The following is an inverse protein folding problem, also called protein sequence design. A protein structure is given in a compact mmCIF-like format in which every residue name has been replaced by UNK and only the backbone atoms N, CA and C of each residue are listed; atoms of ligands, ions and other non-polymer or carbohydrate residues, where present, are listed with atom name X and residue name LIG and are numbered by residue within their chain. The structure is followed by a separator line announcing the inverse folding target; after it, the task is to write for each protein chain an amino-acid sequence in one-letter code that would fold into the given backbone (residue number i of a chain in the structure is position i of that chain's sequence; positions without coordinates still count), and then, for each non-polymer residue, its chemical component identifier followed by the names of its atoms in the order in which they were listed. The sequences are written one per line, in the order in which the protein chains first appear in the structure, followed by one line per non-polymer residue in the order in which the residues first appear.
data_IF_728682768485
#
_entry.id   IF_728682768485
#
_cell.length_a   1.000
_cell.length_b   1.000
_cell.length_c   1.000
_cell.angle_alpha   90.00
_cell.angle_beta   90.00
_cell.angle_gamma   90.00
#
_symmetry.space_group_name_H-M   'P 1'
#
loop_
_entity.id
_entity.type
_entity.pdbx_description
1 polymer ?
#
# COMPACT_ATOMS: atom_id res chain seq x y z
N UNK A 1 -28.37 -9.00 13.91
CA UNK A 1 -27.32 -7.87 14.45
C UNK A 1 -26.57 -8.73 14.31
N UNK A 2 -26.07 -9.99 15.12
CA UNK A 2 -24.87 -10.71 14.86
C UNK A 2 -23.71 -10.42 14.00
N UNK A 3 -24.24 -10.33 12.37
CA UNK A 3 -23.12 -10.61 11.30
C UNK A 3 -23.25 -8.62 11.29
N UNK A 4 -23.53 -8.10 11.62
CA UNK A 4 -23.37 -6.51 11.96
C UNK A 4 -22.29 -6.24 12.75
N UNK A 5 -21.95 -6.85 13.89
CA UNK A 5 -21.30 -6.73 14.81
C UNK A 5 -20.08 -7.26 14.62
N UNK A 6 -20.02 -8.35 14.20
CA UNK A 6 -18.54 -9.25 13.75
C UNK A 6 -17.98 -7.88 12.69
N UNK A 7 -18.63 -7.35 11.87
CA UNK A 7 -18.22 -6.31 10.46
C UNK A 7 -17.52 -5.15 11.50
N UNK A 8 -18.16 -4.45 12.28
CA UNK A 8 -18.13 -3.82 13.32
C UNK A 8 -16.75 -4.17 13.88
N UNK A 9 -16.38 -4.95 14.39
CA UNK A 9 -15.35 -5.10 15.16
C UNK A 9 -14.01 -5.09 14.45
N UNK A 10 -14.60 -5.71 13.35
CA UNK A 10 -13.14 -6.43 12.45
C UNK A 10 -13.05 -4.84 11.70
N UNK A 11 -14.32 -3.93 11.10
CA UNK A 11 -13.71 -2.72 10.74
C UNK A 11 -13.09 -2.04 11.89
N UNK A 12 -13.45 -1.91 12.86
CA UNK A 12 -12.58 -0.71 14.08
C UNK A 12 -11.22 -1.45 14.19
N UNK A 13 -11.16 -2.41 14.10
CA UNK A 13 -9.71 -3.11 14.50
C UNK A 13 -8.56 -2.83 13.26
N UNK A 14 -9.29 -3.02 11.96
CA UNK A 14 -7.99 -2.69 10.91
C UNK A 14 -8.21 -1.74 10.50
N UNK A 15 -9.15 -0.44 11.09
CA UNK A 15 -8.53 1.03 10.74
C UNK A 15 -7.81 1.25 12.20
N UNK A 16 -7.82 1.10 13.25
CA UNK A 16 -6.88 1.66 14.68
C UNK A 16 -5.86 0.36 13.91
N UNK A 17 -5.53 -0.75 13.47
CA UNK A 17 -4.00 -1.63 13.57
C UNK A 17 -3.50 -0.44 12.43
N UNK A 18 -4.38 0.00 11.23
CA UNK A 18 -3.55 1.08 9.94
C UNK A 18 -3.33 2.48 10.45
N UNK A 19 -3.92 3.04 11.41
CA UNK A 19 -3.76 4.21 11.83
C UNK A 19 -2.36 4.32 13.03
N UNK A 20 -1.95 3.22 13.76
CA UNK A 20 -1.09 3.52 14.22
C UNK A 20 0.20 2.79 13.24
N UNK A 21 0.20 1.70 12.49
CA UNK A 21 1.08 1.50 11.51
C UNK A 21 1.76 2.72 10.64
N UNK A 22 0.66 3.58 9.87
CA UNK A 22 1.17 5.05 9.28
C UNK A 22 1.52 6.06 10.20
N UNK A 23 0.48 6.59 11.33
CA UNK A 23 1.77 7.23 12.45
C UNK A 23 2.91 6.71 12.98
N UNK A 24 3.12 4.95 13.00
CA UNK A 24 4.51 4.66 12.98
C UNK A 24 5.71 4.70 12.03
N UNK A 25 4.95 5.05 11.01
CA UNK A 25 5.47 5.28 9.70
C UNK A 25 6.11 6.34 9.28
N UNK A 26 5.82 7.81 10.09
CA UNK A 26 6.27 9.25 9.68
C UNK A 26 7.47 9.21 10.56
N UNK A 27 7.86 8.09 11.50
CA UNK A 27 8.77 7.95 12.31
C UNK A 27 10.15 7.20 11.89
N UNK A 28 9.69 6.41 10.32
CA UNK A 28 10.21 5.91 9.90
C UNK A 28 11.18 6.40 8.83
N UNK A 29 10.78 8.02 8.34
CA UNK A 29 11.45 8.56 7.28
C UNK A 29 13.13 9.10 7.58
N UNK A 30 14.00 8.44 7.19
CA UNK A 30 15.17 9.43 6.80
C UNK A 30 15.66 10.11 5.83
N UNK A 31 14.90 11.38 5.45
CA UNK A 31 15.31 11.95 4.06
C UNK A 31 16.68 12.23 4.01
N UNK A 32 17.75 12.41 5.19
CA UNK A 32 19.13 12.91 5.17
C UNK A 32 20.23 11.88 4.70
N UNK A 33 19.50 10.57 4.77
CA UNK A 33 19.93 9.46 3.95
C UNK A 33 20.06 8.80 3.32
N UNK A 34 18.83 8.89 2.85
CA UNK A 34 18.37 9.18 1.19
C UNK A 34 18.95 10.17 0.19
N UNK A 35 19.10 11.35 1.14
CA UNK A 35 20.15 12.19 0.03
C UNK A 35 21.63 11.96 -0.04
N UNK A 36 22.12 11.23 1.16
CA UNK A 36 23.45 10.79 1.28
C UNK A 36 23.59 9.62 0.59
N UNK A 37 22.79 8.59 0.12
CA UNK A 37 22.95 7.31 -0.68
C UNK A 37 23.40 7.99 -2.18
N UNK A 38 21.86 9.38 -2.39
CA UNK A 38 21.99 9.74 -3.85
C UNK A 38 23.39 10.35 -4.21
N UNK A 39 23.91 11.12 -3.47
CA UNK A 39 25.49 11.64 -3.10
C UNK A 39 26.43 10.60 -3.20
N UNK A 40 26.42 9.64 -2.16
CA UNK A 40 27.06 8.00 -2.90
C UNK A 40 27.43 7.45 -4.36
N UNK A 41 26.01 7.73 -4.76
CA UNK A 41 26.02 7.30 -6.02
C UNK A 41 26.41 7.97 -7.19
N UNK A 42 26.25 9.13 -7.18
CA UNK A 42 26.75 10.89 -8.06
C UNK A 42 28.21 10.49 -8.09
N UNK A 43 28.40 10.09 -6.88
CA UNK A 43 30.36 10.01 -6.87
C UNK A 43 30.41 9.05 -7.17
N UNK A 44 29.45 8.10 -7.65
CA UNK A 44 30.25 6.56 -8.36
C UNK A 44 30.68 5.63 -7.08
N UNK A 45 30.45 5.67 -5.78
CA UNK A 45 30.75 5.22 -4.51
C UNK A 45 29.35 4.34 -4.53
N UNK A 46 29.21 2.82 -5.21
CA UNK A 46 28.08 1.98 -5.37
C UNK A 46 28.09 1.57 -3.84
N UNK A 47 29.65 1.10 -3.35
CA UNK A 47 29.68 0.19 -2.32
C UNK A 47 29.39 1.34 -0.74
N UNK A 48 29.27 2.66 -0.97
CA UNK A 48 29.35 3.47 0.31
C UNK A 48 27.37 3.71 0.37
N UNK A 49 26.86 3.44 -1.29
CA UNK A 49 25.56 3.45 -1.47
C UNK A 49 25.10 2.40 -0.48
N UNK A 50 25.24 1.24 -0.98
CA UNK A 50 24.54 -0.07 -0.42
C UNK A 50 25.10 0.06 1.13
N UNK A 51 25.86 0.07 1.56
CA UNK A 51 26.32 0.58 3.14
C UNK A 51 25.43 1.51 3.91
N UNK A 52 25.71 2.61 3.44
CA UNK A 52 24.20 3.50 3.71
C UNK A 52 23.15 3.03 3.81
N UNK A 53 22.77 2.36 2.63
CA UNK A 53 21.03 1.84 2.74
C UNK A 53 20.52 0.57 3.19
N UNK A 54 21.39 0.23 3.88
CA UNK A 54 21.95 -1.31 4.68
C UNK A 54 21.14 -1.15 6.06
N UNK A 55 20.01 -2.08 5.98
CA UNK A 55 19.25 -2.16 7.64
C UNK A 55 18.56 -0.30 7.90
N UNK A 56 18.37 -0.25 6.55
CA UNK A 56 17.06 1.19 7.02
C UNK A 56 15.84 0.58 7.31
N UNK A 57 14.89 1.46 7.52
CA UNK A 57 13.56 1.30 8.39
C UNK A 57 12.83 1.76 7.30
N UNK A 58 13.64 2.94 6.45
CA UNK A 58 12.98 3.56 5.21
C UNK A 58 12.86 2.92 4.02
N UNK A 59 11.56 2.69 3.36
CA UNK A 59 11.21 1.86 2.14
C UNK A 59 12.10 2.38 0.76
N UNK A 60 12.29 3.23 0.76
CA UNK A 60 13.37 3.67 0.06
C UNK A 60 14.65 3.55 0.01
N UNK A 61 15.39 3.47 1.06
CA UNK A 61 16.64 2.85 1.75
C UNK A 61 16.58 1.42 1.35
N UNK A 62 15.52 0.90 1.64
CA UNK A 62 15.21 -0.71 1.43
C UNK A 62 15.25 -0.94 0.34
N UNK A 63 14.77 -0.45 -0.44
CA UNK A 63 14.52 -0.41 -2.28
C UNK A 63 15.69 -0.31 -2.95
N UNK A 64 16.12 0.73 -2.45
CA UNK A 64 17.86 0.78 -2.98
C UNK A 64 18.79 0.16 -2.78
N UNK A 65 18.88 -0.42 -1.47
CA UNK A 65 19.82 -1.84 -0.70
C UNK A 65 19.33 -2.94 -1.69
N UNK A 66 18.38 -3.44 -1.83
CA UNK A 66 17.56 -4.72 -3.05
C UNK A 66 18.15 -4.61 -3.77
N UNK A 67 17.71 -3.78 -4.36
CA UNK A 67 18.54 -3.32 -6.19
C UNK A 67 20.08 -3.11 -6.62
N UNK A 68 20.50 -2.54 -5.39
CA UNK A 68 22.09 -2.36 -5.53
C UNK A 68 23.16 -3.90 -4.93
N UNK A 69 21.97 -4.53 -4.51
CA UNK A 69 22.69 -5.85 -3.79
C UNK A 69 22.48 -7.03 -4.27
N UNK A 70 20.89 -7.23 -5.25
CA UNK A 70 20.67 -8.41 -6.03
C UNK A 70 20.61 -8.14 -7.24
N UNK A 71 21.52 -8.23 -7.56
CA UNK A 71 21.65 -8.20 -9.55
C UNK A 71 21.88 -9.76 -9.96
N UNK A 72 20.52 -10.39 -10.00
CA UNK A 72 20.34 -11.39 -10.58
C UNK A 72 19.45 -11.57 -11.94
N UNK A 73 19.05 -10.35 -11.94
CA UNK A 73 18.14 -9.37 -13.22
C UNK A 73 19.24 -8.14 -13.55
N UNK A 74 18.53 -7.61 -14.68
CA UNK A 74 18.78 -6.19 -14.72
C UNK A 74 18.16 -5.35 -13.72
N UNK A 75 18.87 -4.29 -13.35
CA UNK A 75 19.38 -3.16 -12.11
C UNK A 75 17.22 -3.04 -12.15
N UNK A 76 16.86 -2.57 -13.13
CA UNK A 76 15.51 -1.80 -13.45
C UNK A 76 14.49 -2.86 -12.98
N UNK A 77 14.93 -4.70 -12.92
CA UNK A 77 13.88 -5.65 -12.59
C UNK A 77 13.58 -5.79 -11.24
N UNK A 78 14.96 -5.56 -10.49
CA UNK A 78 15.42 -5.71 -9.08
C UNK A 78 14.63 -4.58 -8.26
N UNK A 79 14.66 -3.61 -9.12
CA UNK A 79 14.24 -2.26 -8.08
C UNK A 79 12.99 -2.05 -8.07
N UNK A 80 12.16 -2.86 -9.26
CA UNK A 80 10.85 -2.43 -9.55
C UNK A 80 10.36 -4.02 -8.70
N UNK A 81 10.88 -5.05 -8.10
CA UNK A 81 10.34 -6.20 -7.31
C UNK A 81 10.73 -5.82 -5.87
N UNK A 82 11.61 -5.11 -5.92
CA UNK A 82 11.59 -4.52 -4.35
C UNK A 82 10.72 -3.37 -4.24
N UNK A 83 10.31 -2.67 -4.78
CA UNK A 83 9.13 -1.61 -4.63
C UNK A 83 7.79 -1.88 -4.59
N UNK A 84 7.60 -3.33 -5.65
CA UNK A 84 6.12 -3.83 -5.46
C UNK A 84 5.83 -4.88 -4.48
N UNK A 85 6.81 -4.91 -3.49
CA UNK A 85 6.85 -5.56 -2.44
C UNK A 85 7.07 -4.62 -0.74
N UNK A 86 7.15 -3.46 -0.87
CA UNK A 86 6.97 -2.17 -0.02
C UNK A 86 5.48 -1.54 -0.86
N UNK A 87 5.11 -1.26 -1.75
CA UNK A 87 3.56 -1.27 -2.15
C UNK A 87 2.83 -2.14 -1.10
N UNK A 88 3.16 -3.48 -1.97
CA UNK A 88 2.34 -4.28 -1.30
C UNK A 88 2.25 -4.44 -0.03
N UNK A 89 3.58 -4.19 0.97
CA UNK A 89 3.55 -4.02 2.80
C UNK A 89 2.54 -2.88 2.89
N UNK A 90 2.48 -1.36 2.21
CA UNK A 90 2.18 -0.22 2.32
C UNK A 90 0.27 -0.53 2.32
N UNK A 91 -0.15 -1.74 1.60
CA UNK A 91 -1.31 -1.76 1.20
C UNK A 91 -2.09 -2.60 2.01
N UNK A 92 -1.60 -3.20 3.00
CA UNK A 92 -2.02 -4.48 3.48
C UNK A 92 -3.24 -4.17 4.16
N UNK A 93 -4.20 -4.96 4.35
CA UNK A 93 -5.85 -4.47 4.40
C UNK A 93 -6.45 -3.58 3.93
N UNK A 94 -5.49 -2.66 2.93
CA UNK A 94 -6.71 -1.84 2.04
C UNK A 94 -7.50 -2.14 1.46
N UNK A 95 -7.73 -3.76 0.97
CA UNK A 95 -8.40 -4.67 0.58
C UNK A 95 -9.92 -5.08 1.57
N UNK A 96 -9.24 -5.26 2.44
CA UNK A 96 -10.34 -5.61 3.92
C UNK A 96 -11.19 -4.19 4.13
N UNK A 97 -10.54 -2.75 4.00
CA UNK A 97 -11.49 -2.07 4.31
C UNK A 97 -12.42 -1.47 3.06
N UNK A 98 -12.00 -1.47 1.68
CA UNK A 98 -12.71 -1.49 0.80
C UNK A 98 -13.62 -2.57 0.86
N UNK A 99 -13.77 -4.00 0.89
CA UNK A 99 -14.52 -4.60 1.41
C UNK A 99 -15.88 -4.61 2.38
N UNK A 100 -15.02 -3.59 3.22
CA UNK A 100 -16.07 -3.27 4.83
C UNK A 100 -16.83 -2.27 3.64
N UNK A 101 -16.52 -1.40 3.41
CA UNK A 101 -17.07 -0.28 2.91
C UNK A 101 -18.13 -0.74 1.84
N UNK A 102 -18.20 -1.61 1.47
CA UNK A 102 -18.96 -1.85 0.49
C UNK A 102 -20.33 -3.10 0.96
N UNK A 103 -19.77 -3.63 1.82
CA UNK A 103 -20.26 -4.99 2.47
C UNK A 103 -20.98 -4.66 3.64
N UNK A 104 -20.88 -4.00 4.34
CA UNK A 104 -21.54 -3.46 5.50
C UNK A 104 -23.14 -2.65 5.45
N UNK A 105 -23.08 -1.39 3.81
CA UNK A 105 -24.36 -1.38 3.75
C UNK A 105 -25.10 -2.71 3.09
N UNK A 106 -24.69 -3.26 2.92
CA UNK A 106 -25.48 -4.03 1.81
C UNK A 106 -25.89 -5.49 3.10
N UNK A 107 -24.93 -5.75 3.95
CA UNK A 107 -25.67 -6.38 5.65
C UNK A 107 -26.69 -5.48 6.39
N UNK A 108 -26.58 -4.18 6.00
CA UNK A 108 -27.92 -3.56 6.85
C UNK A 108 -29.04 -3.62 6.11
N UNK A 109 -29.33 -3.65 4.41
CA UNK A 109 -30.01 -3.66 3.71
C UNK A 109 -30.75 -4.76 4.16
N UNK A 110 -29.67 -6.00 3.88
CA UNK A 110 -30.25 -7.28 4.57
C UNK A 110 -30.76 -7.50 5.74
N UNK A 111 -30.34 -6.55 7.23
CA UNK A 111 -31.16 -6.46 7.77
C UNK A 111 -32.83 -6.09 8.05
N UNK A 112 -32.69 -5.13 6.90
CA UNK A 112 -34.57 -4.56 6.75
C UNK A 112 -35.27 -5.67 6.18
N UNK A 113 -34.69 -6.09 4.59
CA UNK A 113 -35.10 -7.33 4.33
C UNK A 113 -35.89 -8.15 5.19
N UNK A 114 -34.78 -8.82 5.92
CA UNK A 114 -35.07 -10.18 7.00
C UNK A 114 -36.11 -9.42 8.38
N UNK A 115 -35.79 -8.21 8.35
CA UNK A 115 -36.77 -7.57 9.51
C UNK A 115 -38.30 -7.61 9.44
N UNK A 116 -38.29 -7.30 7.94
CA UNK A 116 -39.30 -7.12 7.21
C UNK A 116 -39.90 -8.20 7.28
N UNK A 117 -39.70 -9.01 6.58
CA UNK A 117 -40.22 -10.63 6.20
C UNK A 117 -40.85 -11.18 7.71
N UNK A 118 -40.21 -10.64 8.52
CA UNK A 118 -40.46 -10.81 9.86
C UNK A 118 -41.79 -10.48 10.52
N UNK A 119 -41.51 -9.23 10.67
CA UNK A 119 -42.82 -8.05 10.82
C UNK A 119 -44.31 -8.69 10.45
N UNK A 120 -43.97 -9.10 8.39
CA UNK A 120 -45.28 -9.72 7.88
C UNK A 120 -45.62 -10.70 8.61
N UNK A 121 -44.99 -11.44 9.23
CA UNK A 121 -45.29 -13.00 9.76
C UNK A 121 -46.38 -12.38 11.15
N UNK A 122 -46.44 -11.11 11.22
CA UNK A 122 -47.33 -11.15 12.21
C UNK A 122 -48.82 -10.61 11.96
N UNK A 123 -48.87 -10.12 10.88
CA UNK A 123 -50.19 -9.31 10.44
C UNK A 123 -51.17 -11.40 10.41
N UNK A 124 -52.03 -10.99 10.79
CA UNK A 124 -53.10 -11.98 11.26
C UNK A 124 -53.45 -12.91 12.35
N UNK A 125 -52.50 -12.05 13.28
CA UNK A 125 -52.89 -12.00 14.96
C UNK A 125 -53.43 -11.03 15.55
N UNK A 126 -54.76 -10.67 15.92
CA UNK A 126 -55.64 -9.45 16.10
C UNK A 126 -55.54 -8.68 17.63
N UNK A 127 -54.67 -9.24 18.04
CA UNK A 127 -54.22 -8.51 19.81
C UNK A 127 -53.23 -8.01 19.70
N UNK A 128 -51.79 -8.27 19.05
CA UNK A 128 -50.44 -7.62 19.24
C UNK A 128 -49.95 -7.34 17.66
N UNK A 129 -50.53 -7.57 16.60
CA UNK A 129 -50.23 -7.48 15.30
C UNK A 129 -49.35 -5.82 15.22
N UNK A 130 -50.10 -5.02 15.55
CA UNK A 130 -49.66 -3.54 15.45
C UNK A 130 -48.07 -3.62 15.54
N UNK A 131 -48.01 -3.72 17.33
CA UNK A 131 -46.97 -4.11 18.35
C UNK A 131 -45.50 -4.56 17.81
N UNK A 132 -45.90 -5.96 16.81
CA UNK A 132 -45.08 -6.85 16.79
C UNK A 132 -44.58 -6.43 15.36
N UNK A 133 -45.49 -5.76 14.50
CA UNK A 133 -45.08 -5.21 13.19
C UNK A 133 -44.55 -3.91 12.99
N UNK A 134 -44.83 -3.29 14.41
CA UNK A 134 -43.50 -2.06 14.20
C UNK A 134 -42.46 -2.16 15.01
N UNK A 135 -42.26 -2.71 15.87
CA UNK A 135 -41.22 -3.23 16.57
C UNK A 135 -39.99 -3.59 15.37
N UNK A 136 -40.45 -4.38 15.13
CA UNK A 136 -39.92 -5.55 13.85
C UNK A 136 -39.48 -4.52 12.90
N UNK A 137 -40.18 -3.44 12.40
CA UNK A 137 -39.51 -2.52 11.50
C UNK A 137 -38.45 -1.47 12.05
N UNK A 138 -38.67 -1.27 13.37
CA UNK A 138 -37.63 -0.56 13.90
C UNK A 138 -36.52 -0.91 14.02
N UNK A 139 -36.19 -2.60 14.20
CA UNK A 139 -35.39 -3.74 14.38
C UNK A 139 -34.33 -3.31 13.02
N UNK A 140 -35.34 -3.69 12.18
CA UNK A 140 -34.98 -3.21 10.45
C UNK A 140 -34.11 -2.33 10.31
N UNK A 141 -34.98 -0.94 10.77
CA UNK A 141 -34.58 0.06 10.03
C UNK A 141 -32.89 0.46 10.89
N UNK A 142 -32.78 -0.01 12.23
CA UNK A 142 -31.56 0.05 12.99
C UNK A 142 -30.46 -0.96 12.44
N UNK A 143 -30.28 -1.90 12.03
CA UNK A 143 -29.34 -2.58 10.94
C UNK A 143 -29.18 -1.76 10.27
N UNK A 144 -29.54 -0.97 9.10
CA UNK A 144 -29.40 -0.01 8.18
C UNK A 144 -28.66 0.57 8.66
N UNK A 145 -29.11 1.56 9.61
CA UNK A 145 -28.27 2.80 10.00
C UNK A 145 -27.14 2.18 10.42
N UNK A 146 -26.99 0.94 11.13
CA UNK A 146 -25.57 0.43 11.77
C UNK A 146 -24.43 0.18 10.39
N UNK A 147 -25.21 -0.38 9.47
CA UNK A 147 -24.42 -0.92 8.23
C UNK A 147 -24.09 0.34 7.50
N UNK A 148 -24.59 1.46 7.17
CA UNK A 148 -24.38 2.68 6.99
C UNK A 148 -23.08 3.53 7.89
N UNK A 149 -23.37 3.52 9.38
CA UNK A 149 -22.36 3.64 9.88
C UNK A 149 -20.78 3.26 9.69
N UNK A 150 -20.97 2.30 9.56
CA UNK A 150 -19.69 0.97 9.89
C UNK A 150 -18.91 1.70 8.39
N UNK A 151 -20.24 2.00 7.66
CA UNK A 151 -19.40 2.19 5.86
C UNK A 151 -18.50 3.26 5.81
N UNK A 152 -19.65 4.37 6.78
CA UNK A 152 -19.04 5.83 6.48
C UNK A 152 -17.88 5.80 7.28
N UNK A 153 -17.84 4.94 8.77
CA UNK A 153 -16.59 5.17 9.45
C UNK A 153 -15.51 4.64 8.78
N UNK A 154 -15.20 3.38 7.60
CA UNK A 154 -14.50 2.75 7.30
C UNK A 154 -13.71 3.74 5.57
N UNK A 155 -14.96 4.72 5.27
CA UNK A 155 -14.61 5.28 3.91
C UNK A 155 -13.59 6.36 4.23
N UNK A 156 -13.72 7.04 5.25
CA UNK A 156 -12.36 8.01 5.46
C UNK A 156 -11.23 7.90 5.63
N UNK A 157 -10.80 6.39 6.53
CA UNK A 157 -9.54 6.19 6.40
C UNK A 157 -8.96 5.07 5.28
N UNK A 158 -10.35 4.83 4.61
CA UNK A 158 -9.55 3.78 3.49
C UNK A 158 -9.41 4.78 2.04
N UNK A 159 -9.83 6.08 1.91
CA UNK A 159 -9.51 6.81 0.99
C UNK A 159 -8.12 7.86 1.61
N UNK A 160 -7.90 8.30 2.83
CA UNK A 160 -6.85 8.26 3.38
C UNK A 160 -5.07 7.44 2.83
N UNK A 161 -5.79 5.93 3.44
CA UNK A 161 -4.25 5.30 3.07
C UNK A 161 -4.41 5.05 1.23
N UNK A 162 -5.43 4.81 0.59
CA UNK A 162 -5.25 4.66 -0.78
C UNK A 162 -4.38 5.93 -1.17
N UNK A 163 -4.47 7.20 -0.74
CA UNK A 163 -4.03 8.42 -1.57
C UNK A 163 -2.67 7.79 -0.84
N UNK A 164 -2.50 7.64 0.49
CA UNK A 164 -0.77 7.52 0.79
C UNK A 164 -0.34 6.45 0.17
N UNK A 165 -0.58 4.97 0.05
CA UNK A 165 -0.23 4.21 -0.86
C UNK A 165 0.42 4.70 -2.04
N UNK A 166 -0.21 5.35 -3.01
CA UNK A 166 -0.26 6.21 -4.37
C UNK A 166 0.94 7.33 -4.23
N UNK A 167 1.07 8.09 -2.96
CA UNK A 167 1.84 8.60 -3.20
C UNK A 167 3.37 7.99 -2.62
N UNK A 168 3.19 6.77 -1.84
CA UNK A 168 4.43 5.99 -1.76
C UNK A 168 4.91 5.27 -3.08
N UNK A 169 4.26 4.70 -3.86
CA UNK A 169 4.82 4.17 -5.30
C UNK A 169 4.99 5.11 -5.87
N UNK A 170 4.61 6.77 -6.59
CA UNK A 170 5.39 7.73 -7.04
C UNK A 170 6.64 7.78 -5.86
N UNK A 171 6.97 7.73 -4.97
CA UNK A 171 8.45 7.60 -4.79
C UNK A 171 9.44 7.03 -5.02
N UNK A 172 8.50 6.03 -4.66
CA UNK A 172 9.70 4.90 -4.82
C UNK A 172 10.04 4.95 -6.34
N UNK A 173 8.99 5.16 -7.36
CA UNK A 173 8.92 5.03 -8.73
C UNK A 173 10.26 6.47 -9.54
N UNK A 174 9.72 7.06 -8.71
CA UNK A 174 11.08 8.27 -8.75
C UNK A 174 12.37 7.67 -8.52
N UNK A 175 12.65 7.76 -6.78
CA UNK A 175 13.38 7.02 -6.57
C UNK A 175 14.73 6.02 -7.34
N UNK A 176 13.52 4.85 -8.23
CA UNK A 176 14.03 3.83 -8.99
C UNK A 176 14.85 4.29 -9.90
N UNK A 177 13.57 5.28 -10.55
CA UNK A 177 14.67 6.09 -12.34
C UNK A 177 15.44 6.83 -11.61
N UNK A 178 15.59 7.83 -10.42
CA UNK A 178 16.94 8.36 -10.57
C UNK A 178 18.42 7.47 -10.48
N UNK A 179 17.96 6.50 -9.62
CA UNK A 179 18.84 5.70 -9.04
C UNK A 179 19.64 4.58 -10.53
N UNK A 180 18.50 4.42 -11.20
CA UNK A 180 18.91 4.07 -12.79
C UNK A 180 19.28 4.96 -13.81
N UNK A 181 19.58 6.25 -13.44
CA UNK A 181 19.79 7.29 -14.92
C UNK A 181 21.43 7.27 -14.12
N UNK A 182 21.58 7.35 -12.97
CA UNK A 182 22.90 7.80 -12.30
C UNK A 182 23.52 6.57 -12.70
N UNK A 183 23.44 5.37 -12.25
CA UNK A 183 24.23 4.10 -12.69
C UNK A 183 24.17 3.90 -13.95
N UNK A 184 23.34 4.19 -14.78
CA UNK A 184 23.13 4.13 -16.36
C UNK A 184 24.08 5.04 -16.89
N UNK A 185 24.23 6.43 -16.90
CA UNK A 185 25.23 7.36 -17.26
C UNK A 185 27.18 7.06 -16.48
N UNK A 186 26.64 6.48 -15.17
CA UNK A 186 28.28 6.07 -14.72
C UNK A 186 28.86 5.05 -15.78
N UNK A 187 28.11 3.96 -16.04
CA UNK A 187 28.24 2.64 -16.81
C UNK A 187 28.83 2.95 -18.04
N UNK A 188 28.30 4.02 -18.93
CA UNK A 188 28.65 4.12 -19.97
C UNK A 188 29.76 5.84 -19.76
N UNK A 189 30.02 6.43 -18.61
CA UNK A 189 31.41 6.95 -18.83
C UNK A 189 32.53 6.01 -18.97
N UNK A 190 32.26 4.95 -18.04
CA UNK A 190 33.17 4.38 -17.91
C UNK A 190 33.74 3.04 -18.83
N UNK A 191 32.62 2.79 -19.74
CA UNK A 191 32.65 2.12 -21.10
C UNK A 191 33.65 2.99 -22.01
N UNK A 192 33.66 4.40 -22.09
CA UNK A 192 33.88 5.20 -22.90
C UNK A 192 35.47 5.44 -22.60
N UNK A 193 35.70 5.72 -21.04
CA UNK A 193 37.13 5.84 -20.57
C UNK A 193 38.05 3.99 -20.97
N UNK A 194 37.10 3.15 -20.89
CA UNK A 194 37.75 1.50 -21.40
C UNK A 194 38.13 1.96 -22.80
N UNK A 195 36.77 2.06 -23.63
CA UNK A 195 37.27 2.01 -25.16
C UNK A 195 38.28 3.21 -25.59
N UNK A 196 38.75 4.67 -24.64
CA UNK A 196 39.72 4.83 -25.25
C UNK A 196 40.99 4.57 -24.54
N UNK A 197 40.86 4.13 -23.50
CA UNK A 197 42.09 3.06 -23.34
C UNK A 197 42.74 1.85 -23.66
N UNK A 198 41.62 1.26 -24.74
CA UNK A 198 42.00 0.04 -25.64
C UNK A 198 42.86 0.34 -26.64
N UNK A 199 44.24 -0.33 -26.08
CA UNK A 199 45.35 -0.15 -26.94
C UNK A 199 45.00 -0.10 -28.45
N UNK A 200 45.37 0.65 -29.45
CA UNK A 200 45.00 0.39 -30.77
C UNK A 200 45.65 -0.55 -31.34
N UNK A 201 45.23 -1.71 -31.75
CA UNK A 201 45.80 -2.77 -32.39
C UNK A 201 46.05 -2.21 -33.79
N UNK A 202 47.22 -2.01 -33.97
CA UNK A 202 48.68 -2.44 -34.75
C UNK A 202 47.33 -2.69 -36.29
N UNK A 203 47.40 -1.09 -36.83
CA UNK A 203 47.76 -1.01 -38.55
C UNK A 203 49.48 -0.73 -38.66
N UNK A 204 49.76 -1.88 -38.88
CA UNK A 204 51.23 -2.06 -38.75
C UNK A 204 51.74 -2.97 -39.13
N UNK A 205 51.56 -4.37 -40.11
CA UNK A 205 52.44 -4.94 -40.81
C UNK A 205 52.47 -4.50 -42.55
N UNK A 206 53.34 -3.90 -43.09
CA UNK A 206 53.59 -4.06 -44.64
C UNK A 206 53.96 -5.31 -44.57
N UNK A 207 54.55 -6.45 -45.35
CA UNK A 207 54.76 -6.35 -47.02
C UNK A 207 54.15 -6.86 -47.92
#
# INVERSE_FOLDING_TARGET
MWPILIVSIIGLTVVIERIFWWGGRWFRRDPKRIEKVFTAIEHGDTAEASRLSRGSRDPVLRMMWNGLNHQHTSLQGALQVAAGIEIKRAGRFLVVMDTLVTLAPLLGLLGTITGLIRSFSFLGNEELAVQAVTGGIAEALIATACGLGIAIFALIPFNFFTSRVSNLEFELQTAATNLEGMLGAQTAARDLDFAAQAPASGKGSSI
#
